data_IF_443639292912
#
_entry.id   IF_443639292912
#
_cell.length_a   1.000
_cell.length_b   1.000
_cell.length_c   1.000
_cell.angle_alpha   90.00
_cell.angle_beta   90.00
_cell.angle_gamma   90.00
#
_symmetry.space_group_name_H-M   'P 1'
#
loop_
_entity.id
_entity.type
_entity.pdbx_description
1 polymer ?
#
# COMPACT_ATOMS: atom_id res chain seq x y z
N UNK A 1 2.24 -51.90 -8.68
CA UNK A 1 1.38 -50.65 -9.23
C UNK A 1 0.54 -49.94 -9.46
N UNK A 2 1.33 -48.82 -9.86
CA UNK A 2 0.88 -47.48 -9.54
C UNK A 2 0.20 -46.97 -10.95
N UNK A 3 -1.30 -46.86 -11.00
CA UNK A 3 -1.82 -46.45 -11.69
C UNK A 3 -1.87 -45.31 -12.07
N UNK A 4 -1.38 -44.58 -13.19
CA UNK A 4 -1.40 -43.17 -13.56
C UNK A 4 -2.58 -42.97 -14.29
N UNK A 5 -3.25 -42.34 -13.88
CA UNK A 5 -4.72 -41.97 -14.47
C UNK A 5 -4.08 -40.92 -14.95
N UNK A 6 -3.67 -40.98 -16.96
CA UNK A 6 -3.64 -40.40 -18.23
C UNK A 6 -4.93 -39.32 -18.22
N UNK A 7 -4.98 -37.95 -17.27
CA UNK A 7 -6.25 -37.24 -17.98
C UNK A 7 -6.05 -36.87 -19.36
N UNK A 8 -6.15 -37.13 -20.22
CA UNK A 8 -6.45 -36.65 -21.73
C UNK A 8 -7.48 -35.50 -22.20
N UNK A 9 -6.74 -34.92 -22.93
CA UNK A 9 -7.73 -33.56 -23.65
C UNK A 9 -7.29 -32.55 -22.69
N UNK A 10 -6.16 -31.38 -22.79
CA UNK A 10 -6.17 -29.77 -22.41
C UNK A 10 -6.96 -29.35 -23.64
N UNK A 11 -7.37 -29.78 -24.44
CA UNK A 11 -8.32 -28.88 -25.60
C UNK A 11 -9.74 -28.73 -25.59
N UNK A 12 -10.17 -29.31 -24.59
CA UNK A 12 -11.72 -29.00 -23.81
C UNK A 12 -11.54 -28.13 -22.89
N UNK A 13 -11.97 -26.32 -23.22
CA UNK A 13 -11.95 -25.33 -21.74
C UNK A 13 -12.92 -25.84 -21.25
N UNK A 14 -12.94 -25.72 -19.85
CA UNK A 14 -14.39 -26.19 -19.03
C UNK A 14 -15.82 -25.55 -19.03
N UNK A 15 -16.56 -26.14 -19.15
CA UNK A 15 -18.16 -25.43 -19.21
C UNK A 15 -18.38 -24.32 -18.24
N UNK A 16 -18.10 -23.29 -18.31
CA UNK A 16 -18.67 -22.30 -17.62
C UNK A 16 -19.65 -21.73 -17.62
N UNK A 17 -21.28 -21.90 -16.60
CA UNK A 17 -22.05 -20.80 -16.95
C UNK A 17 -22.34 -19.35 -17.08
N UNK A 18 -22.44 -18.84 -18.47
CA UNK A 18 -22.49 -17.35 -18.61
C UNK A 18 -23.38 -16.80 -17.31
N UNK A 19 -22.64 -15.98 -17.00
CA UNK A 19 -23.23 -14.81 -15.58
C UNK A 19 -24.23 -14.49 -16.22
N UNK A 20 -25.45 -14.44 -16.43
CA UNK A 20 -26.57 -13.71 -16.44
C UNK A 20 -27.20 -12.54 -15.66
N UNK A 21 -25.95 -11.37 -15.25
CA UNK A 21 -26.11 -10.36 -14.59
C UNK A 21 -27.84 -9.41 -14.62
N UNK A 22 -28.84 -9.88 -13.74
CA UNK A 22 -30.54 -9.11 -13.67
C UNK A 22 -29.31 -7.91 -13.39
N UNK A 23 -30.10 -6.73 -14.22
CA UNK A 23 -30.14 -5.83 -13.60
C UNK A 23 -30.64 -5.20 -12.51
N UNK A 24 -29.72 -4.55 -11.40
CA UNK A 24 -30.92 -3.98 -10.35
C UNK A 24 -31.59 -2.91 -10.43
N UNK A 25 -32.92 -2.77 -10.17
CA UNK A 25 -34.03 -2.09 -9.92
C UNK A 25 -34.06 -1.30 -9.45
N UNK A 26 -33.93 0.43 -9.77
CA UNK A 26 -33.99 1.46 -9.10
C UNK A 26 -34.31 1.61 -7.66
N UNK A 27 -33.88 1.22 -6.18
CA UNK A 27 -34.21 1.90 -5.16
C UNK A 27 -33.52 2.77 -4.43
N UNK A 28 -34.16 3.80 -4.14
CA UNK A 28 -34.27 4.74 -3.05
C UNK A 28 -32.78 5.63 -2.90
N UNK A 29 -33.17 6.92 -3.31
CA UNK A 29 -32.23 8.09 -3.10
C UNK A 29 -32.50 8.17 -1.53
N UNK A 30 -33.48 7.62 -0.26
CA UNK A 30 -33.06 8.13 1.02
C UNK A 30 -32.32 7.44 1.51
N UNK A 31 -32.10 5.89 1.02
CA UNK A 31 -30.95 5.28 1.82
C UNK A 31 -29.32 6.01 1.85
N UNK A 32 -29.04 6.74 0.86
CA UNK A 32 -27.56 7.41 0.61
C UNK A 32 -27.43 9.05 2.04
N UNK A 33 -28.26 9.11 2.17
CA UNK A 33 -28.26 10.57 2.97
C UNK A 33 -28.45 9.59 4.14
N UNK A 34 -28.68 8.56 4.62
CA UNK A 34 -28.20 7.92 6.16
C UNK A 34 -27.27 7.16 6.13
N UNK A 35 -26.93 6.40 5.17
CA UNK A 35 -25.62 6.14 4.97
C UNK A 35 -23.90 7.07 5.16
N UNK A 36 -24.48 8.42 4.31
CA UNK A 36 -23.32 9.36 4.73
C UNK A 36 -23.33 9.62 5.54
N UNK A 37 -24.50 9.86 6.72
CA UNK A 37 -24.51 10.32 7.91
C UNK A 37 -24.03 9.76 9.00
N UNK A 38 -24.63 8.59 8.78
CA UNK A 38 -23.76 7.20 9.81
C UNK A 38 -21.93 6.93 9.40
N UNK A 39 -21.83 7.53 7.87
CA UNK A 39 -20.04 7.23 7.83
C UNK A 39 -19.30 8.38 8.45
N UNK A 40 -20.30 8.77 8.46
CA UNK A 40 -19.39 10.62 9.32
C UNK A 40 -19.48 10.59 10.21
N UNK A 41 -20.21 10.06 10.91
CA UNK A 41 -20.40 9.81 12.26
C UNK A 41 -19.48 8.71 12.57
N UNK A 42 -19.36 7.75 12.46
CA UNK A 42 -18.17 6.56 12.39
C UNK A 42 -16.39 7.01 12.54
N UNK A 43 -16.81 8.00 11.34
CA UNK A 43 -15.33 8.77 11.05
C UNK A 43 -14.90 9.77 12.38
N UNK A 44 -15.63 10.62 12.26
CA UNK A 44 -15.88 11.07 13.40
C UNK A 44 -15.62 11.17 15.23
N UNK A 45 -15.76 9.47 15.10
CA UNK A 45 -15.87 8.75 16.22
C UNK A 45 -13.88 8.28 16.45
N UNK A 46 -13.95 7.81 15.37
CA UNK A 46 -12.38 7.26 14.96
C UNK A 46 -11.37 8.33 15.37
N UNK A 47 -11.38 9.64 14.79
CA UNK A 47 -10.44 10.81 15.06
C UNK A 47 -10.79 11.19 16.80
N UNK A 48 -11.72 11.01 17.77
CA UNK A 48 -11.48 10.90 19.00
C UNK A 48 -10.74 9.96 19.44
N UNK A 49 -11.01 9.02 19.38
CA UNK A 49 -10.09 7.76 20.05
C UNK A 49 -8.85 7.61 19.90
N UNK A 50 -8.09 8.91 19.09
CA UNK A 50 -6.17 8.61 19.15
C UNK A 50 -6.09 9.34 20.66
N UNK A 51 -6.59 9.61 21.40
CA UNK A 51 -6.35 10.48 22.49
C UNK A 51 -6.08 10.10 23.61
N UNK A 52 -6.07 8.91 23.57
CA UNK A 52 -5.82 7.82 25.03
C UNK A 52 -5.30 6.17 24.36
N UNK A 53 -3.99 6.09 23.90
CA UNK A 53 -3.73 4.84 23.59
C UNK A 53 -2.28 4.67 23.43
N UNK A 54 -1.82 4.59 23.89
CA UNK A 54 0.33 4.39 23.70
C UNK A 54 0.56 3.78 22.50
N UNK A 55 1.14 4.40 21.87
CA UNK A 55 1.62 3.94 20.78
C UNK A 55 2.56 2.70 20.98
N UNK A 56 1.92 1.87 21.17
CA UNK A 56 3.06 0.32 21.51
C UNK A 56 3.14 0.24 19.74
N UNK A 57 4.21 1.35 18.85
CA UNK A 57 5.44 0.20 17.97
C UNK A 57 5.37 -0.99 18.74
N UNK A 58 5.18 -2.06 18.33
CA UNK A 58 6.14 -3.20 19.24
C UNK A 58 6.28 -2.68 17.63
N UNK A 59 7.18 -2.93 17.48
CA UNK A 59 8.38 -2.92 16.23
C UNK A 59 8.59 -4.54 15.96
N UNK A 60 7.67 -5.04 15.39
CA UNK A 60 7.67 -6.23 14.88
C UNK A 60 9.31 -6.08 13.72
N UNK A 61 10.25 -6.74 14.11
CA UNK A 61 11.71 -6.87 13.38
C UNK A 61 11.35 -7.80 12.46
N UNK A 62 10.13 -7.20 11.22
CA UNK A 62 10.22 -8.28 10.33
C UNK A 62 11.05 -8.04 9.06
N UNK A 63 12.12 -8.98 9.20
CA UNK A 63 13.14 -9.00 8.26
C UNK A 63 12.53 -8.69 6.91
N UNK A 64 12.74 -7.14 6.41
CA UNK A 64 12.05 -7.13 5.00
C UNK A 64 12.69 -8.03 3.92
N UNK A 65 11.44 -8.85 3.22
CA UNK A 65 11.90 -9.82 2.07
C UNK A 65 12.97 -8.98 1.01
N UNK A 66 13.81 -9.81 0.86
CA UNK A 66 15.27 -9.44 -0.05
C UNK A 66 14.55 -8.94 -1.38
N UNK A 67 13.79 -8.89 -2.50
CA UNK A 67 12.65 -8.49 -3.08
C UNK A 67 12.64 -6.79 -2.28
N UNK A 68 11.55 -6.83 -1.50
CA UNK A 68 11.21 -5.73 -0.88
C UNK A 68 12.74 -4.44 -0.28
N UNK A 69 13.70 -5.30 0.49
CA UNK A 69 15.00 -4.54 0.71
C UNK A 69 15.24 -3.58 -0.53
N UNK A 70 15.50 -4.63 -1.31
CA UNK A 70 16.35 -3.79 -2.90
C UNK A 70 15.16 -2.78 -3.71
N UNK A 71 14.10 -2.92 -3.53
CA UNK A 71 13.04 -2.21 -4.31
C UNK A 71 13.31 -1.03 -2.73
N UNK A 72 13.28 -0.59 -1.78
CA UNK A 72 13.61 0.47 -0.86
C UNK A 72 14.57 0.96 -1.38
N UNK A 73 15.95 0.20 -1.14
CA UNK A 73 17.22 0.82 -1.81
C UNK A 73 17.25 1.55 -3.14
N UNK A 74 16.50 0.78 -4.09
CA UNK A 74 16.17 2.00 -5.29
C UNK A 74 15.31 3.43 -5.22
N UNK A 75 14.71 3.15 -4.45
CA UNK A 75 13.85 3.99 -3.95
C UNK A 75 14.73 5.38 -3.44
N UNK A 76 15.37 4.90 -2.18
CA UNK A 76 16.47 5.85 -1.84
C UNK A 76 17.50 6.18 -2.28
N UNK A 77 18.14 6.18 -3.60
CA UNK A 77 18.84 6.45 -4.94
C UNK A 77 18.11 7.19 -5.64
N UNK A 78 16.90 7.49 -5.76
CA UNK A 78 16.28 8.25 -6.86
C UNK A 78 15.86 9.01 -5.81
N UNK A 79 15.23 9.13 -4.59
CA UNK A 79 15.07 10.41 -3.68
C UNK A 79 16.67 11.20 -3.42
N UNK A 80 17.55 10.86 -3.28
CA UNK A 80 19.36 11.04 -3.09
C UNK A 80 19.47 12.00 -4.66
N UNK A 81 18.98 11.05 -5.63
CA UNK A 81 19.48 11.88 -7.48
C UNK A 81 18.11 13.08 -7.34
N UNK A 82 17.10 13.25 -6.62
CA UNK A 82 15.57 14.53 -6.87
C UNK A 82 16.39 15.13 -5.69
N UNK A 83 16.92 15.15 -4.49
CA UNK A 83 16.94 15.77 -3.48
C UNK A 83 18.47 16.99 -4.06
N UNK A 84 19.22 15.87 -4.74
CA UNK A 84 20.66 16.85 -5.56
C UNK A 84 19.72 18.02 -6.65
N UNK A 85 19.09 17.43 -7.51
CA UNK A 85 18.44 18.11 -8.70
C UNK A 85 18.34 19.32 -7.69
N UNK A 86 16.96 19.40 -6.74
CA UNK A 86 16.48 20.38 -5.96
C UNK A 86 17.40 21.58 -5.36
N UNK A 87 18.37 20.81 -5.10
CA UNK A 87 19.64 22.08 -4.45
C UNK A 87 20.18 22.39 -5.09
N UNK A 88 20.55 21.96 -6.67
CA UNK A 88 20.98 22.47 -7.66
C UNK A 88 20.28 23.54 -8.26
N UNK A 89 19.00 23.50 -8.62
CA UNK A 89 17.70 24.31 -8.97
C UNK A 89 17.85 25.91 -7.76
N UNK A 90 18.27 25.13 -6.74
CA UNK A 90 18.33 26.70 -5.40
C UNK A 90 17.11 26.64 -4.99
N UNK A 91 16.17 25.21 -4.74
CA UNK A 91 14.94 25.56 -4.42
C UNK A 91 15.37 24.85 -2.68
N UNK A 92 16.37 24.31 -2.53
CA UNK A 92 16.55 24.00 -1.08
C UNK A 92 18.33 25.13 -0.19
N UNK A 93 17.71 24.99 1.15
CA UNK A 93 19.04 25.43 1.32
C UNK A 93 20.00 24.38 1.85
N UNK A 94 21.47 24.97 1.73
CA UNK A 94 22.03 23.63 2.54
C UNK A 94 22.18 23.30 3.55
N UNK A 95 21.63 23.69 4.15
CA UNK A 95 21.23 22.67 5.57
C UNK A 95 19.83 21.92 5.59
N UNK A 96 19.15 22.53 4.32
CA UNK A 96 18.25 21.88 4.64
C UNK A 96 18.52 20.11 3.72
N UNK A 97 18.97 20.58 2.68
CA UNK A 97 19.92 19.46 1.88
C UNK A 97 20.70 18.54 2.71
N UNK A 98 21.69 18.81 2.93
CA UNK A 98 22.76 17.91 4.42
C UNK A 98 21.49 17.14 5.05
N UNK A 99 20.61 17.66 6.15
CA UNK A 99 19.97 17.28 7.08
C UNK A 99 18.78 16.16 6.36
N UNK A 100 18.01 16.23 5.16
CA UNK A 100 17.68 15.38 4.25
C UNK A 100 18.72 14.39 3.69
N UNK A 101 19.61 14.78 3.03
CA UNK A 101 20.77 13.59 2.68
C UNK A 101 21.24 12.67 3.74
N UNK A 102 21.43 13.12 5.37
CA UNK A 102 21.68 11.79 5.89
C UNK A 102 20.38 11.20 6.92
N UNK A 103 19.30 11.68 6.30
CA UNK A 103 18.22 10.96 7.02
C UNK A 103 18.00 10.15 6.09
N UNK A 104 17.93 10.06 4.75
CA UNK A 104 18.11 9.08 3.60
C UNK A 104 18.98 8.06 3.70
N UNK A 105 20.76 8.58 3.75
CA UNK A 105 21.37 7.42 4.53
C UNK A 105 21.58 6.95 5.46
N UNK A 106 20.82 7.28 6.35
CA UNK A 106 20.48 6.04 7.63
C UNK A 106 18.94 5.18 7.56
N UNK A 107 18.12 5.64 6.41
CA UNK A 107 17.08 4.78 6.44
C UNK A 107 17.89 3.51 5.49
N UNK A 108 18.86 3.64 4.72
CA UNK A 108 20.18 3.01 3.37
C UNK A 108 20.46 2.21 4.61
N UNK A 109 21.30 2.74 5.66
CA UNK A 109 21.80 1.89 6.79
C UNK A 109 21.56 0.68 7.51
N UNK A 110 19.87 1.19 7.99
CA UNK A 110 19.02 0.92 7.98
C UNK A 110 18.40 -0.88 7.91
N UNK A 111 18.44 -0.86 5.86
CA UNK A 111 18.13 -2.12 4.81
C UNK A 111 19.19 -3.31 5.10
N UNK A 112 20.62 -2.83 5.69
CA UNK A 112 21.28 -3.93 5.14
C UNK A 112 21.56 -4.60 6.93
#
# INVERSE_FOLDING_TARGET
MIISSLHESYDTPPDIPAFTGSAPKKLKIDTMSDALTNAAVAFANAFNTSTSGKSSCTSTSSTLSPSKSTELRMKNYEQLRYLQNLYDDGILTESEYTKQKENILLSLRNLC
#
